data_IF_962492664493
#
_entry.id   IF_962492664493
#
_cell.length_a   1.000
_cell.length_b   1.000
_cell.length_c   1.000
_cell.angle_alpha   90.00
_cell.angle_beta   90.00
_cell.angle_gamma   90.00
#
_symmetry.space_group_name_H-M   'P 1'
#
loop_
_entity.id
_entity.type
_entity.pdbx_description
1 polymer ?
#
# COMPACT_ATOMS: atom_id res chain seq x y z
N UNK A 1 2.85 33.93 37.94
CA UNK A 1 3.25 33.77 36.39
C UNK A 1 3.12 32.25 36.70
N UNK A 2 3.11 31.49 35.12
CA UNK A 2 3.39 30.08 35.06
C UNK A 2 4.80 30.31 34.56
N UNK A 3 5.62 29.15 35.04
CA UNK A 3 6.88 29.04 34.67
C UNK A 3 7.11 28.74 33.12
N UNK A 4 8.45 28.87 32.69
CA UNK A 4 8.49 28.42 31.58
C UNK A 4 8.46 26.86 31.16
N UNK A 5 8.93 26.05 32.34
CA UNK A 5 8.14 24.58 32.18
C UNK A 5 7.32 24.47 32.11
N UNK A 6 6.32 24.67 32.38
CA UNK A 6 4.87 24.96 32.55
C UNK A 6 4.15 25.13 31.70
N UNK A 7 4.62 26.51 30.86
CA UNK A 7 4.31 26.69 29.70
C UNK A 7 4.48 25.81 28.82
N UNK A 8 5.91 25.34 29.07
CA UNK A 8 6.25 24.13 27.44
C UNK A 8 5.42 22.68 27.88
N UNK A 9 4.82 22.15 28.53
CA UNK A 9 3.84 21.61 29.15
C UNK A 9 2.70 21.65 28.73
N UNK A 10 2.30 22.66 28.71
CA UNK A 10 1.06 22.88 28.41
C UNK A 10 0.98 22.71 26.83
N UNK A 11 2.25 23.49 25.62
CA UNK A 11 2.25 23.33 24.73
C UNK A 11 2.18 21.56 24.45
N UNK A 12 3.56 21.09 25.25
CA UNK A 12 3.39 19.51 25.07
C UNK A 12 1.92 18.70 24.60
N UNK A 13 1.14 19.15 25.54
CA UNK A 13 -0.04 18.49 26.02
C UNK A 13 -0.96 18.95 24.77
N UNK A 14 -0.89 20.12 23.93
CA UNK A 14 -1.51 20.48 23.36
C UNK A 14 -1.19 20.02 21.69
N UNK A 15 -0.24 20.02 21.56
CA UNK A 15 0.68 19.57 20.16
C UNK A 15 0.22 17.60 20.18
N UNK A 16 0.88 16.92 21.73
CA UNK A 16 -0.14 15.94 21.52
C UNK A 16 -1.05 15.49 21.15
N UNK A 17 -2.28 16.03 21.80
CA UNK A 17 -3.84 15.99 21.45
C UNK A 17 -3.86 16.87 19.74
N UNK A 18 -3.28 17.57 19.53
CA UNK A 18 -3.28 17.61 18.24
C UNK A 18 -2.89 17.00 17.46
N UNK A 19 -1.54 16.08 17.32
CA UNK A 19 -1.29 14.91 16.40
C UNK A 19 -2.18 14.00 16.42
N UNK A 20 -2.52 13.39 18.02
CA UNK A 20 -3.74 12.25 17.80
C UNK A 20 -4.94 13.02 16.64
N UNK A 21 -5.64 14.22 16.67
CA UNK A 21 -6.42 14.66 15.90
C UNK A 21 -6.35 14.37 14.14
N UNK A 22 -5.01 14.65 14.25
CA UNK A 22 -4.52 14.88 12.81
C UNK A 22 -4.84 13.16 12.08
N UNK A 23 -4.53 12.43 12.83
CA UNK A 23 -3.63 11.29 13.13
C UNK A 23 -5.11 9.98 12.88
N UNK A 24 -6.14 10.64 13.41
CA UNK A 24 -7.41 10.15 14.01
C UNK A 24 -8.74 11.17 12.52
N UNK A 25 -8.31 11.60 12.39
CA UNK A 25 -9.52 12.65 11.34
C UNK A 25 -9.16 11.76 9.06
N UNK A 26 -7.45 11.32 9.27
CA UNK A 26 -6.93 11.12 8.12
C UNK A 26 -8.01 9.92 8.11
N UNK A 27 -7.86 9.61 6.57
CA UNK A 27 -8.71 8.54 6.26
C UNK A 27 -7.82 7.37 5.06
N UNK A 28 -7.09 7.01 5.03
CA UNK A 28 -6.30 6.48 4.59
C UNK A 28 -6.45 4.78 3.61
N UNK A 29 -5.82 5.15 2.75
CA UNK A 29 -6.96 3.46 1.79
C UNK A 29 -5.60 2.50 1.54
N UNK A 30 -4.15 2.55 1.74
CA UNK A 30 -3.20 1.67 1.43
C UNK A 30 -3.66 0.12 2.17
N UNK A 31 -4.65 0.23 3.01
CA UNK A 31 -5.00 -1.38 3.35
C UNK A 31 -5.74 -2.12 2.60
N UNK A 32 -6.59 -1.20 1.93
CA UNK A 32 -7.49 -1.67 0.60
C UNK A 32 -6.29 -2.50 -0.14
N UNK A 33 -5.59 -2.38 -0.51
CA UNK A 33 -4.41 -2.77 -1.60
C UNK A 33 -3.53 -3.38 -1.06
N UNK A 34 -3.17 -3.89 -0.06
CA UNK A 34 -1.72 -4.14 0.67
C UNK A 34 -1.98 -4.76 2.47
N UNK A 35 -1.11 -5.98 2.60
CA UNK A 35 -1.40 -6.50 3.99
C UNK A 35 -0.43 -5.38 4.67
N UNK A 36 -0.78 -5.40 6.17
CA UNK A 36 0.45 -5.39 6.89
C UNK A 36 1.45 -6.98 7.55
N UNK A 37 2.23 -6.42 7.87
CA UNK A 37 3.65 -7.83 8.54
C UNK A 37 4.05 -6.86 9.43
N UNK A 38 4.10 -7.25 10.42
CA UNK A 38 5.53 -7.00 11.25
C UNK A 38 6.47 -7.80 11.03
N UNK A 39 7.68 -6.61 11.20
CA UNK A 39 8.63 -7.40 11.33
C UNK A 39 9.73 -6.98 12.06
N UNK A 40 10.91 -7.69 12.49
CA UNK A 40 11.40 -7.70 13.71
C UNK A 40 12.91 -7.64 13.63
N UNK A 41 13.17 -8.17 11.79
CA UNK A 41 14.97 -7.82 11.14
C UNK A 41 15.08 -6.28 10.47
N UNK A 42 16.54 -6.33 9.68
CA UNK A 42 16.65 -5.39 9.24
C UNK A 42 15.66 -5.69 8.10
N UNK A 43 15.51 -6.82 7.43
CA UNK A 43 15.31 -6.98 6.55
C UNK A 43 14.27 -8.37 6.91
N UNK A 44 13.21 -9.17 6.14
CA UNK A 44 12.52 -10.25 6.06
C UNK A 44 12.15 -10.73 4.80
N UNK A 45 12.39 -11.90 5.12
CA UNK A 45 12.65 -12.70 3.76
C UNK A 45 11.15 -13.47 3.68
N UNK A 46 10.70 -13.48 2.33
CA UNK A 46 9.49 -14.21 2.14
C UNK A 46 9.37 -15.11 1.02
N UNK A 47 10.22 -15.84 1.60
CA UNK A 47 10.50 -17.58 0.74
C UNK A 47 9.51 -18.27 0.22
N UNK A 48 8.52 -17.75 1.41
CA UNK A 48 7.45 -19.06 1.57
C UNK A 48 6.41 -18.55 0.79
N UNK A 49 6.39 -17.47 0.02
CA UNK A 49 4.83 -16.59 -0.82
C UNK A 49 5.05 -18.18 -1.64
N UNK A 50 6.12 -18.35 -2.60
CA UNK A 50 5.84 -19.82 -3.73
C UNK A 50 5.49 -20.81 -2.99
N UNK A 51 4.97 -20.79 -2.15
CA UNK A 51 5.45 -22.72 -1.52
C UNK A 51 4.07 -22.84 -0.45
N UNK A 52 3.00 -21.80 -0.38
CA UNK A 52 1.89 -21.98 0.85
C UNK A 52 0.89 -23.11 0.23
N UNK A 53 0.45 -24.73 0.63
CA UNK A 53 0.19 -25.89 0.36
C UNK A 53 -1.30 -25.24 0.45
N UNK A 54 -1.89 -26.04 -0.50
CA UNK A 54 -3.34 -26.29 -0.39
C UNK A 54 -3.50 -27.31 0.20
N UNK A 55 -5.12 -27.47 0.49
CA UNK A 55 -6.10 -28.83 1.46
C UNK A 55 -5.76 -29.81 0.36
N UNK A 56 -5.28 -30.94 0.87
CA UNK A 56 -5.41 -32.29 0.22
C UNK A 56 -6.23 -33.34 0.83
N UNK A 57 -6.63 -34.60 -0.08
CA UNK A 57 -7.45 -35.39 0.23
C UNK A 57 -6.38 -36.33 0.96
N UNK A 58 -6.95 -37.23 2.29
CA UNK A 58 -6.47 -37.85 3.39
C UNK A 58 -5.72 -39.08 2.57
N UNK A 59 -4.86 -39.64 1.71
CA UNK A 59 -4.59 -40.65 1.31
C UNK A 59 -3.64 -41.66 1.56
N UNK A 60 -2.63 -41.31 2.50
CA UNK A 60 -1.91 -42.04 3.37
C UNK A 60 -0.88 -40.95 4.37
N UNK A 61 0.45 -41.26 4.24
CA UNK A 61 1.11 -40.46 5.31
C UNK A 61 1.25 -38.85 4.84
N UNK A 62 1.33 -38.21 5.85
CA UNK A 62 1.39 -36.88 5.64
C UNK A 62 1.99 -36.44 4.60
N UNK A 63 1.85 -35.36 3.41
CA UNK A 63 2.55 -34.63 2.00
C UNK A 63 2.98 -33.58 3.05
N UNK A 64 4.31 -33.41 3.32
CA UNK A 64 4.98 -32.27 3.80
C UNK A 64 5.32 -31.57 2.61
N UNK A 65 4.78 -30.19 2.82
CA UNK A 65 5.25 -28.98 1.45
C UNK A 65 6.62 -28.59 1.83
N UNK A 66 7.88 -28.34 0.88
CA UNK A 66 9.08 -27.64 1.27
C UNK A 66 8.68 -26.21 1.24
N UNK A 67 9.00 -25.41 2.03
CA UNK A 67 8.89 -24.08 2.06
C UNK A 67 10.11 -23.53 1.81
N UNK A 68 10.57 -22.68 1.00
CA UNK A 68 11.45 -21.39 0.99
C UNK A 68 12.59 -21.62 0.15
N UNK A 69 12.55 -21.89 -0.89
CA UNK A 69 13.15 -22.20 -2.82
C UNK A 69 13.44 -20.68 -3.18
N UNK A 70 12.58 -20.31 -2.99
CA UNK A 70 12.60 -18.77 -4.29
C UNK A 70 11.65 -17.64 -3.18
N UNK A 71 12.87 -16.46 -2.63
CA UNK A 71 11.82 -15.45 -2.45
C UNK A 71 12.92 -14.41 -2.77
N UNK A 72 12.84 -13.01 -2.21
CA UNK A 72 13.33 -11.74 -2.40
C UNK A 72 13.16 -11.27 -0.98
N UNK A 73 13.72 -10.54 -0.42
CA UNK A 73 13.80 -9.75 0.73
C UNK A 73 13.30 -8.32 0.76
N UNK A 74 12.45 -8.12 1.87
CA UNK A 74 11.93 -6.50 1.92
C UNK A 74 12.79 -5.95 2.72
N UNK A 75 14.00 -4.86 2.56
CA UNK A 75 14.50 -4.46 3.38
C UNK A 75 13.84 -3.03 4.12
N UNK A 76 13.89 -2.74 5.27
CA UNK A 76 13.20 -2.36 6.05
C UNK A 76 13.76 -0.72 6.10
N UNK A 77 13.82 0.63 5.58
CA UNK A 77 14.09 1.63 5.72
C UNK A 77 13.36 2.68 6.65
N UNK A 78 14.12 3.41 7.26
CA UNK A 78 14.11 4.38 8.38
C UNK A 78 13.54 5.94 7.21
N UNK A 79 12.25 6.22 8.16
CA UNK A 79 12.18 7.56 8.07
C UNK A 79 11.92 8.50 8.91
N UNK A 80 11.94 9.77 8.35
CA UNK A 80 11.76 10.51 9.36
C UNK A 80 11.22 12.06 9.43
N UNK A 81 10.47 13.26 9.65
CA UNK A 81 10.36 14.32 9.89
C UNK A 81 10.58 15.10 10.53
N UNK A 82 11.23 15.92 10.56
CA UNK A 82 11.56 16.73 11.91
C UNK A 82 12.32 18.31 11.79
N UNK A 83 11.53 18.93 12.87
CA UNK A 83 11.78 20.27 12.59
C UNK A 83 12.61 20.91 13.96
N UNK A 84 12.88 21.82 14.01
CA UNK A 84 14.04 22.47 14.88
C UNK A 84 13.34 23.75 14.67
N UNK A 85 13.05 24.42 16.23
CA UNK A 85 12.18 26.07 16.57
C UNK A 85 13.18 26.22 17.62
N UNK A 86 13.55 27.52 17.79
CA UNK A 86 14.21 28.58 18.34
C UNK A 86 13.33 28.38 19.45
N UNK A 87 13.93 28.86 21.06
CA UNK A 87 13.69 29.08 22.12
C UNK A 87 12.74 30.23 22.50
N UNK A 88 13.03 31.37 21.94
CA UNK A 88 12.16 32.51 21.99
C UNK A 88 10.84 32.38 21.02
N UNK A 89 10.28 31.59 19.90
CA UNK A 89 9.71 31.59 18.95
C UNK A 89 8.73 30.42 19.75
N UNK A 90 8.63 29.88 20.61
CA UNK A 90 8.22 28.79 21.48
C UNK A 90 7.28 29.62 22.76
N UNK A 91 8.40 30.82 23.17
CA UNK A 91 7.73 31.34 24.52
C UNK A 91 6.77 32.70 23.99
N UNK A 92 7.10 32.96 22.46
CA UNK A 92 6.42 33.95 21.91
C UNK A 92 4.96 33.49 20.95
N UNK A 93 4.39 31.74 21.16
CA UNK A 93 3.50 31.29 20.45
C UNK A 93 2.05 31.88 21.18
N UNK A 94 1.65 32.77 20.40
CA UNK A 94 0.93 33.03 20.91
C UNK A 94 -0.68 32.44 20.45
N UNK A 95 -0.79 32.12 19.23
CA UNK A 95 -1.73 31.65 18.07
C UNK A 95 -1.90 30.30 18.02
N UNK A 96 -0.71 29.51 18.78
CA UNK A 96 -0.92 27.93 18.61
C UNK A 96 -0.17 27.46 17.48
N UNK A 97 0.87 27.96 16.67
CA UNK A 97 1.04 27.40 15.39
C UNK A 97 1.87 26.23 15.64
N UNK A 98 2.11 25.60 16.66
CA UNK A 98 2.87 24.55 16.75
C UNK A 98 1.44 23.20 17.16
N UNK A 99 0.46 23.31 17.24
CA UNK A 99 -0.66 22.63 17.14
C UNK A 99 -1.25 21.95 15.95
N UNK A 100 -0.96 23.15 15.25
CA UNK A 100 -1.48 23.04 13.36
C UNK A 100 -0.39 22.46 13.01
N UNK A 101 1.11 22.44 13.26
CA UNK A 101 2.05 21.38 12.98
C UNK A 101 1.99 20.25 13.12
N UNK A 102 2.00 20.19 14.60
CA UNK A 102 1.34 18.94 15.19
C UNK A 102 0.65 18.20 14.85
N UNK A 103 -0.84 18.43 14.58
CA UNK A 103 -1.96 18.08 13.89
C UNK A 103 -1.40 17.38 12.17
N UNK A 104 -0.49 18.35 11.80
CA UNK A 104 -0.28 18.01 10.15
C UNK A 104 0.46 16.65 10.36
N UNK A 105 1.46 16.75 11.44
CA UNK A 105 2.39 15.36 11.56
C UNK A 105 1.28 14.18 12.18
N UNK A 106 0.16 14.05 12.18
CA UNK A 106 -0.83 13.50 12.75
C UNK A 106 -1.22 12.96 11.50
N UNK A 107 -1.48 13.63 10.52
CA UNK A 107 -2.42 13.74 9.03
C UNK A 107 -1.09 12.68 8.32
N UNK A 108 0.55 13.52 8.21
CA UNK A 108 1.43 12.89 7.23
C UNK A 108 1.58 11.03 7.65
N UNK A 109 1.80 10.84 8.98
CA UNK A 109 1.78 9.78 9.58
C UNK A 109 0.63 8.79 8.75
N UNK A 110 -0.46 8.85 8.60
CA UNK A 110 -1.83 8.16 8.70
C UNK A 110 -1.45 7.74 7.23
N UNK A 111 -1.71 8.99 6.25
CA UNK A 111 -1.48 8.90 4.53
C UNK A 111 -0.13 8.36 4.60
N UNK A 112 0.96 8.47 5.12
CA UNK A 112 2.48 7.56 4.82
C UNK A 112 2.71 7.06 3.87
N UNK A 113 2.18 5.26 4.59
CA UNK A 113 2.22 4.29 3.61
C UNK A 113 1.18 4.39 2.42
N UNK A 114 0.26 4.99 1.95
CA UNK A 114 -0.46 5.61 0.97
C UNK A 114 0.86 5.82 -0.55
N UNK A 115 1.37 6.45 0.52
CA UNK A 115 2.69 7.50 -0.92
C UNK A 115 3.73 6.04 -1.09
N UNK A 116 4.09 5.14 -0.23
CA UNK A 116 4.90 3.91 -0.63
C UNK A 116 4.45 2.73 -1.14
N UNK A 117 2.69 2.56 -0.76
CA UNK A 117 1.96 1.00 -1.35
C UNK A 117 1.59 1.40 -2.55
N UNK A 118 0.81 2.87 -3.20
CA UNK A 118 0.28 3.15 -4.80
C UNK A 118 1.47 3.14 -5.44
N UNK A 119 2.22 4.30 -5.39
CA UNK A 119 3.50 3.77 -5.72
C UNK A 119 4.11 2.50 -6.41
N UNK A 120 4.47 2.06 -5.39
CA UNK A 120 5.08 0.66 -5.56
C UNK A 120 4.15 -0.17 -6.46
N UNK A 121 2.84 0.32 -6.38
CA UNK A 121 1.66 -1.56 -7.60
C UNK A 121 1.68 -0.13 -8.99
N UNK A 122 1.79 1.05 -9.20
CA UNK A 122 2.41 1.84 -10.35
C UNK A 122 3.57 1.26 -10.85
N UNK A 123 4.76 1.44 -9.70
CA UNK A 123 6.45 0.70 -10.63
C UNK A 123 6.05 -0.81 -10.41
N UNK A 124 5.46 -1.38 -10.16
CA UNK A 124 5.34 -2.60 -11.06
C UNK A 124 5.09 -3.36 -12.22
N UNK A 125 5.36 -2.82 -13.20
CA UNK A 125 5.27 -2.52 -14.69
C UNK A 125 7.16 -2.91 -14.58
N UNK A 126 7.39 -2.31 -13.90
CA UNK A 126 9.02 -1.96 -13.89
C UNK A 126 10.37 -2.80 -12.78
N UNK A 127 9.33 -3.37 -11.96
CA UNK A 127 9.75 -3.48 -10.58
C UNK A 127 9.61 -5.09 -10.35
N UNK A 128 11.19 -5.37 -10.44
CA UNK A 128 10.77 -7.40 -10.28
C UNK A 128 10.34 -7.90 -8.58
N UNK A 129 9.31 -8.86 -9.23
CA UNK A 129 8.86 -9.51 -7.90
C UNK A 129 9.79 -10.97 -7.35
N UNK A 130 9.03 -11.55 -6.77
CA UNK A 130 10.01 -12.96 -6.28
C UNK A 130 10.54 -13.67 -7.07
N UNK A 131 9.39 -13.45 -7.91
CA UNK A 131 10.18 -14.89 -9.64
C UNK A 131 10.86 -14.19 -10.54
N UNK A 132 11.66 -13.34 -10.31
CA UNK A 132 12.40 -12.48 -10.85
C UNK A 132 11.77 -12.10 -12.54
N UNK A 133 10.48 -11.81 -12.20
CA UNK A 133 9.96 -10.78 -13.46
C UNK A 133 9.17 -9.57 -12.94
N UNK A 134 8.94 -8.50 -13.90
CA UNK A 134 8.11 -7.39 -13.31
C UNK A 134 6.73 -8.25 -12.52
N UNK A 135 6.52 -7.70 -11.30
CA UNK A 135 5.01 -7.64 -10.55
C UNK A 135 3.87 -7.83 -11.58
N UNK A 136 4.17 -6.90 -12.34
CA UNK A 136 2.59 -6.98 -13.88
C UNK A 136 3.50 -7.20 -15.10
N UNK A 137 3.59 -8.65 -15.63
CA UNK A 137 4.34 -9.04 -16.77
C UNK A 137 3.17 -10.06 -17.66
N UNK A 138 3.75 -9.99 -18.40
CA UNK A 138 3.25 -11.38 -19.56
C UNK A 138 4.01 -12.52 -18.92
N UNK A 139 4.92 -13.41 -18.61
CA UNK A 139 5.53 -13.95 -18.87
C UNK A 139 5.92 -14.98 -16.83
N UNK A 140 5.20 -15.01 -15.89
CA UNK A 140 5.72 -14.87 -14.77
C UNK A 140 5.59 -16.33 -15.09
N UNK A 141 6.91 -16.83 -13.95
CA UNK A 141 7.22 -18.73 -14.59
C UNK A 141 5.97 -19.59 -13.48
N UNK A 142 5.96 -21.12 -13.85
CA UNK A 142 5.50 -22.02 -13.01
C UNK A 142 6.44 -23.05 -13.77
N UNK A 143 6.28 -24.11 -12.29
CA UNK A 143 7.23 -24.88 -12.77
C UNK A 143 6.08 -26.16 -12.88
N UNK A 144 5.76 -26.07 -14.00
CA UNK A 144 4.64 -27.26 -14.28
C UNK A 144 5.88 -28.12 -15.51
N UNK A 145 5.27 -29.00 -15.84
CA UNK A 145 6.06 -30.28 -16.47
C UNK A 145 5.16 -30.33 -18.00
N UNK A 146 5.54 -29.96 -18.95
CA UNK A 146 6.89 -28.74 -19.10
C UNK A 146 6.16 -27.09 -18.80
N UNK A 147 7.17 -26.44 -18.36
CA UNK A 147 7.45 -25.22 -17.67
C UNK A 147 6.43 -24.74 -18.79
N UNK A 148 5.47 -23.09 -18.19
CA UNK A 148 4.55 -22.56 -18.68
C UNK A 148 4.44 -21.62 -18.01
N UNK A 149 3.73 -20.24 -18.35
CA UNK A 149 3.84 -19.01 -17.95
C UNK A 149 2.69 -18.50 -17.81
N UNK A 150 2.20 -17.71 -17.35
CA UNK A 150 0.62 -17.06 -17.12
C UNK A 150 1.22 -15.16 -16.99
N UNK A 151 0.33 -14.76 -17.37
CA UNK A 151 0.14 -13.18 -18.00
C UNK A 151 -0.52 -12.51 -16.54
N UNK A 152 -0.73 -11.21 -16.03
CA UNK A 152 -1.12 -10.59 -15.12
C UNK A 152 -1.45 -8.91 -15.34
N UNK A 153 -1.31 -9.11 -17.06
CA UNK A 153 -1.82 -7.52 -17.47
C UNK A 153 -2.35 -7.67 -18.73
N UNK A 154 -3.07 -6.57 -18.94
CA UNK A 154 -3.74 -6.31 -20.45
C UNK A 154 -3.12 -5.16 -20.63
N UNK A 155 -3.13 -5.36 -22.15
CA UNK A 155 -2.48 -4.19 -23.00
C UNK A 155 -1.01 -4.83 -23.31
N UNK A 156 -0.42 -3.64 -23.37
CA UNK A 156 1.53 -4.04 -23.92
C UNK A 156 1.70 -3.19 -22.94
N UNK A 157 2.80 -3.65 -22.18
CA UNK A 157 3.21 -2.64 -20.81
C UNK A 157 4.27 -1.37 -21.49
N UNK A 158 5.09 -2.20 -22.77
CA UNK A 158 6.02 -1.65 -23.01
C UNK A 158 5.13 -0.06 -23.94
N UNK A 159 4.47 -0.42 -24.38
CA UNK A 159 3.99 0.50 -25.40
C UNK A 159 2.80 1.90 -24.74
N UNK A 160 1.88 0.99 -23.83
CA UNK A 160 0.86 1.66 -23.42
C UNK A 160 1.33 3.01 -22.18
N UNK A 161 0.71 3.91 -22.29
CA UNK A 161 1.10 5.16 -21.68
C UNK A 161 0.18 5.88 -20.76
N UNK A 162 -0.66 5.28 -21.02
CA UNK A 162 -1.81 5.74 -20.40
C UNK A 162 -2.18 5.59 -18.79
N UNK A 163 -2.77 6.65 -17.80
CA UNK A 163 -3.00 6.27 -16.30
C UNK A 163 -2.89 5.12 -16.40
N UNK A 164 -2.22 4.04 -15.41
CA UNK A 164 -2.36 2.85 -14.84
C UNK A 164 -3.73 2.22 -13.71
N UNK A 165 -4.19 1.46 -14.20
CA UNK A 165 -5.62 0.74 -13.37
C UNK A 165 -4.90 -0.39 -12.82
N UNK A 166 -5.74 -1.06 -12.07
CA UNK A 166 -5.18 -2.40 -11.68
C UNK A 166 -6.99 -2.63 -10.85
N UNK A 167 -6.57 -4.47 -11.45
CA UNK A 167 -7.83 -4.94 -11.02
C UNK A 167 -7.44 -6.01 -9.80
N UNK A 168 -7.75 -6.06 -8.37
CA UNK A 168 -7.47 -6.89 -7.26
C UNK A 168 -8.38 -8.13 -6.67
N UNK A 169 -7.98 -8.84 -6.25
CA UNK A 169 -8.32 -9.70 -5.14
C UNK A 169 -7.86 -9.31 -3.75
N UNK A 170 -8.51 -9.19 -2.73
CA UNK A 170 -8.61 -8.72 -1.36
C UNK A 170 -8.92 -9.80 -0.81
N UNK A 171 -9.24 -10.78 -0.89
CA UNK A 171 -10.02 -12.03 0.13
C UNK A 171 -8.92 -13.14 0.73
N UNK A 172 -8.04 -12.86 -0.12
CA UNK A 172 -6.68 -14.03 0.31
C UNK A 172 -6.07 -13.53 1.28
N UNK A 173 -5.29 -14.42 2.43
CA UNK A 173 -4.59 -14.27 3.32
C UNK A 173 -3.98 -13.06 2.45
N UNK A 174 -2.85 -12.65 1.75
CA UNK A 174 -2.11 -11.89 1.12
C UNK A 174 -3.22 -10.53 0.29
N UNK A 175 -2.60 -9.51 0.34
CA UNK A 175 -2.89 -8.96 -0.54
C UNK A 175 -2.11 -8.22 -1.89
N UNK A 176 -2.38 -7.94 -2.92
CA UNK A 176 -0.79 -7.56 -3.80
C UNK A 176 0.48 -7.30 -3.37
N UNK A 177 0.19 -6.30 -2.67
CA UNK A 177 0.65 -5.40 -1.71
C UNK A 177 1.62 -5.84 -0.28
N UNK A 178 2.31 -5.90 0.19
CA UNK A 178 3.04 -6.35 1.77
C UNK A 178 3.69 -4.91 1.92
N UNK A 179 2.61 -4.71 3.15
CA UNK A 179 3.04 -3.11 4.15
C UNK A 179 3.76 -3.82 5.35
N UNK A 180 5.56 -3.77 5.18
CA UNK A 180 6.40 -4.26 6.45
C UNK A 180 6.26 -3.17 7.57
N UNK A 181 5.78 -3.41 8.36
CA UNK A 181 6.02 -1.97 9.66
C UNK A 181 6.81 -3.15 10.56
N UNK A 182 7.99 -2.52 10.54
CA UNK A 182 8.83 -2.87 11.96
C UNK A 182 9.09 -1.91 13.17
N UNK A 183 8.90 -0.14 12.82
CA UNK A 183 8.28 0.37 13.95
C UNK A 183 7.40 1.41 13.66
N UNK A 184 6.34 1.63 14.30
CA UNK A 184 5.58 2.52 13.97
C UNK A 184 5.80 3.66 14.25
N UNK A 185 5.37 4.92 13.52
CA UNK A 185 5.90 6.24 13.50
C UNK A 185 5.28 6.92 15.16
N UNK A 186 6.25 7.43 15.51
CA UNK A 186 6.16 8.19 16.94
C UNK A 186 6.39 9.39 16.84
N UNK A 187 5.22 10.09 17.40
CA UNK A 187 5.87 12.06 17.48
C UNK A 187 6.57 12.01 18.76
N UNK A 188 7.57 12.44 18.50
CA UNK A 188 8.60 13.34 19.87
C UNK A 188 8.54 14.60 19.09
N UNK A 189 7.90 14.96 20.52
CA UNK A 189 7.32 16.31 20.77
C UNK A 189 9.07 17.20 21.15
N UNK A 190 8.60 18.36 21.60
CA UNK A 190 9.35 19.26 22.08
C UNK A 190 9.95 19.05 23.44
N UNK A 191 11.05 19.13 23.85
CA UNK A 191 11.34 18.92 25.29
C UNK A 191 12.34 19.72 25.84
N UNK A 192 12.27 20.74 27.07
CA UNK A 192 13.20 21.25 27.59
C UNK A 192 14.24 20.78 28.61
N UNK A 193 14.68 19.68 28.80
CA UNK A 193 15.14 18.85 29.84
C UNK A 193 16.49 18.23 28.62
N UNK A 194 16.18 18.01 27.53
CA UNK A 194 17.21 17.67 26.03
C UNK A 194 18.40 18.42 26.04
N UNK A 195 19.28 17.35 25.92
CA UNK A 195 20.90 18.16 25.76
C UNK A 195 20.86 18.77 24.55
N UNK A 196 19.96 18.48 23.27
CA UNK A 196 20.03 19.19 21.94
C UNK A 196 19.14 21.12 22.52
N UNK A 197 18.44 20.92 23.41
CA UNK A 197 18.32 22.14 23.92
C UNK A 197 18.70 22.95 24.37
N UNK A 198 19.43 22.27 25.62
CA UNK A 198 20.72 23.33 26.15
C UNK A 198 21.38 23.71 24.91
N UNK A 199 22.49 22.88 24.53
CA UNK A 199 23.55 23.14 23.51
C UNK A 199 23.40 24.32 22.16
N UNK A 200 21.66 23.94 22.32
CA UNK A 200 21.54 24.82 20.64
C UNK A 200 20.27 25.97 20.73
N UNK A 201 19.71 26.42 22.06
CA UNK A 201 19.00 26.71 22.56
C UNK A 201 17.54 26.73 21.78
N UNK A 202 17.74 25.95 21.04
CA UNK A 202 16.39 25.07 20.01
C UNK A 202 16.09 24.01 20.57
N UNK A 203 14.54 23.86 20.18
CA UNK A 203 13.69 22.55 20.28
C UNK A 203 13.68 22.00 19.23
N UNK A 204 13.51 20.42 19.30
CA UNK A 204 13.18 19.72 18.33
C UNK A 204 11.71 19.04 18.40
N UNK A 205 11.42 18.73 17.68
CA UNK A 205 10.15 17.55 17.58
C UNK A 205 9.71 17.41 15.67
N UNK A 206 9.50 16.16 15.82
CA UNK A 206 9.35 15.38 14.42
C UNK A 206 8.74 13.93 14.68
N UNK A 207 8.72 13.05 14.01
CA UNK A 207 8.49 11.84 13.62
C UNK A 207 8.98 10.93 13.37
N UNK A 208 9.44 9.72 13.49
CA UNK A 208 10.47 8.61 13.08
C UNK A 208 9.55 7.46 13.24
N UNK A 209 10.23 6.93 11.92
CA UNK A 209 9.27 5.25 11.73
C UNK A 209 10.33 4.58 11.44
N UNK A 210 9.80 2.62 10.84
CA UNK A 210 10.83 2.18 10.29
C UNK A 210 9.87 1.22 9.59
N UNK A 211 9.61 1.01 7.78
CA UNK A 211 8.61 0.54 7.67
C UNK A 211 9.54 0.18 5.80
N UNK A 212 8.63 -0.40 5.38
CA UNK A 212 9.23 -1.04 3.39
C UNK A 212 7.54 -1.35 3.41
N UNK A 213 7.48 -1.35 1.62
CA UNK A 213 6.78 -2.03 0.86
C UNK A 213 7.37 -2.88 -0.23
N UNK A 214 6.76 -4.30 -0.19
CA UNK A 214 6.75 -5.03 -1.52
C UNK A 214 5.98 -5.82 -2.02
N UNK A 215 6.16 -6.62 -3.07
CA UNK A 215 5.07 -7.19 -3.78
C UNK A 215 4.61 -8.83 -3.01
N UNK A 216 3.84 -9.17 -2.86
CA UNK A 216 3.34 -10.42 -2.86
C UNK A 216 3.01 -10.95 -4.18
N UNK A 217 1.71 -11.97 -4.39
CA UNK A 217 1.72 -12.89 -5.48
C UNK A 217 1.57 -11.94 -6.57
N UNK A 218 1.97 -12.32 -7.79
CA UNK A 218 0.83 -11.48 -9.35
C UNK A 218 -0.10 -12.04 -9.57
N UNK A 219 -0.68 -13.16 -9.00
CA UNK A 219 -1.96 -13.73 -9.15
C UNK A 219 -3.03 -12.75 -8.88
N UNK A 220 -2.65 -12.12 -8.21
CA UNK A 220 -3.88 -11.33 -7.16
C UNK A 220 -4.36 -10.10 -7.40
N UNK A 221 -3.51 -9.56 -8.28
CA UNK A 221 -3.73 -8.31 -9.34
C UNK A 221 -3.66 -8.54 -11.22
N UNK A 222 -4.39 -7.71 -11.41
CA UNK A 222 -4.46 -7.21 -12.74
C UNK A 222 -3.87 -6.34 -13.27
N UNK A 223 -2.52 -5.69 -13.91
CA UNK A 223 -2.71 -4.27 -14.37
C UNK A 223 -2.63 -3.91 -15.86
N UNK A 224 -2.86 -2.61 -15.87
CA UNK A 224 -2.94 -2.40 -17.73
C UNK A 224 -2.52 -1.10 -17.37
N UNK A 225 -1.99 -0.19 -18.64
CA UNK A 225 -1.91 0.72 -19.09
C UNK A 225 -2.62 1.09 -19.98
N UNK A 226 -3.42 0.13 -20.68
CA UNK A 226 -4.45 0.66 -21.92
C UNK A 226 -5.25 1.41 -21.30
N UNK A 227 -6.29 1.99 -21.94
CA UNK A 227 -7.44 2.44 -22.03
C UNK A 227 -8.34 2.14 -21.11
N UNK A 228 -9.24 2.72 -19.92
CA UNK A 228 -9.88 1.88 -19.17
C UNK A 228 -10.91 2.05 -20.02
N UNK A 229 -11.57 0.87 -20.00
CA UNK A 229 -12.86 0.74 -21.01
C UNK A 229 -13.74 -0.76 -20.47
N UNK A 230 -15.00 -1.06 -20.89
CA UNK A 230 -15.70 -1.80 -21.02
C UNK A 230 -15.05 -3.36 -21.46
N UNK A 231 -14.41 -3.40 -22.36
CA UNK A 231 -13.50 -4.84 -23.17
C UNK A 231 -12.59 -5.37 -22.38
N UNK A 232 -11.79 -4.09 -21.90
CA UNK A 232 -10.61 -4.16 -21.32
C UNK A 232 -10.78 -4.77 -19.87
N UNK A 233 -12.12 -3.94 -18.85
CA UNK A 233 -12.33 -4.49 -17.80
C UNK A 233 -12.63 -6.47 -17.74
N UNK A 234 -13.42 -6.43 -18.83
CA UNK A 234 -14.44 -7.82 -18.84
C UNK A 234 -13.07 -9.07 -18.91
N UNK A 235 -12.06 -8.39 -19.85
CA UNK A 235 -10.47 -9.34 -19.81
C UNK A 235 -9.78 -9.10 -18.72
N UNK A 236 -9.53 -8.20 -17.85
CA UNK A 236 -9.08 -8.27 -16.82
C UNK A 236 -9.91 -9.42 -15.35
N UNK A 237 -11.10 -9.03 -15.51
CA UNK A 237 -11.80 -10.19 -14.97
C UNK A 237 -11.97 -11.66 -15.22
N UNK A 238 -11.83 -12.02 -16.38
CA UNK A 238 -11.19 -13.06 -16.82
C UNK A 238 -9.93 -13.59 -16.72
N UNK A 239 -8.99 -12.82 -16.80
CA UNK A 239 -8.15 -13.18 -16.73
C UNK A 239 -7.56 -13.76 -15.41
N UNK A 240 -7.77 -12.37 -14.18
CA UNK A 240 -8.00 -12.82 -13.13
C UNK A 240 -8.37 -14.14 -12.39
N UNK A 241 -9.59 -14.49 -12.84
CA UNK A 241 -10.57 -15.55 -12.08
C UNK A 241 -10.21 -16.68 -12.62
N UNK A 242 -9.08 -16.95 -13.90
CA UNK A 242 -8.18 -17.83 -14.31
C UNK A 242 -6.89 -18.31 -13.86
N UNK A 243 -6.39 -17.35 -12.81
CA UNK A 243 -5.50 -17.61 -12.00
C UNK A 243 -5.37 -19.22 -11.86
N UNK A 244 -4.56 -20.24 -12.34
CA UNK A 244 -4.16 -21.34 -11.41
C UNK A 244 -2.68 -21.48 -10.89
N UNK A 245 -2.86 -22.61 -9.80
CA UNK A 245 -1.26 -22.79 -9.16
C UNK A 245 -0.69 -23.90 -10.34
N UNK A 246 0.63 -24.52 -9.86
CA UNK A 246 1.30 -25.32 -10.52
C UNK A 246 0.52 -26.52 -11.05
N UNK A 247 0.04 -27.20 -10.07
CA UNK A 247 -0.98 -28.25 -10.06
C UNK A 247 -2.13 -28.40 -11.25
N UNK A 248 -2.22 -26.95 -11.98
CA UNK A 248 -3.15 -26.59 -13.11
C UNK A 248 -4.73 -26.46 -12.22
N UNK A 249 -4.92 -26.71 -11.02
CA UNK A 249 -6.01 -26.08 -10.01
C UNK A 249 -6.44 -24.73 -9.52
N UNK A 250 -7.92 -24.00 -9.71
CA UNK A 250 -7.80 -22.72 -9.77
C UNK A 250 -7.39 -22.38 -8.53
N UNK A 251 -7.02 -21.21 -8.04
CA UNK A 251 -6.36 -20.66 -7.61
C UNK A 251 -7.91 -19.99 -6.97
N UNK A 252 -8.99 -19.65 -7.22
CA UNK A 252 -10.19 -19.05 -6.77
C UNK A 252 -10.33 -18.10 -6.58
N UNK A 253 -9.32 -17.20 -7.23
CA UNK A 253 -9.09 -15.61 -6.96
C UNK A 253 -10.61 -14.92 -7.54
N UNK A 254 -10.49 -13.67 -7.08
CA UNK A 254 -11.90 -12.85 -7.17
C UNK A 254 -11.87 -11.10 -7.09
N UNK A 255 -11.78 -10.32 -8.69
CA UNK A 255 -11.70 -9.09 -8.42
C UNK A 255 -12.74 -8.67 -7.29
N UNK A 256 -12.20 -7.80 -6.42
CA UNK A 256 -12.94 -7.53 -5.44
C UNK A 256 -13.06 -5.64 -5.62
N UNK A 257 -11.76 -5.43 -6.06
CA UNK A 257 -11.84 -3.80 -6.26
C UNK A 257 -10.80 -3.88 -7.15
N UNK A 258 -11.17 -2.09 -7.94
CA UNK A 258 -10.77 -1.66 -9.17
C UNK A 258 -9.81 -0.33 -8.50
N UNK A 259 -8.47 -0.14 -8.34
CA UNK A 259 -8.13 0.71 -7.98
C UNK A 259 -7.67 1.53 -9.19
N UNK A 260 -8.14 2.77 -9.19
CA UNK A 260 -7.01 3.90 -10.34
C UNK A 260 -7.21 4.90 -9.95
N UNK A 261 -6.49 6.10 -10.77
CA UNK A 261 -6.25 7.48 -10.77
C UNK A 261 -7.47 8.44 -11.16
N UNK A 262 -7.13 9.86 -10.88
CA UNK A 262 -8.20 10.32 -11.04
C UNK A 262 -8.67 10.44 -12.23
N UNK A 263 -7.78 10.22 -13.93
CA UNK A 263 -7.93 10.42 -14.75
C UNK A 263 -8.80 9.56 -15.00
N UNK A 264 -9.29 7.89 -14.78
CA UNK A 264 -9.55 6.99 -14.98
C UNK A 264 -11.23 6.80 -13.84
N UNK A 265 -10.91 7.98 -13.06
CA UNK A 265 -12.23 7.77 -12.29
C UNK A 265 -13.84 7.74 -12.57
N UNK A 266 -13.84 8.64 -13.44
CA UNK A 266 -15.37 9.05 -14.51
C UNK A 266 -15.49 7.93 -15.06
N UNK A 267 -14.48 7.26 -15.65
CA UNK A 267 -14.56 6.10 -16.57
C UNK A 267 -15.05 4.75 -16.29
N UNK A 268 -14.58 5.30 -14.65
CA UNK A 268 -14.60 3.70 -13.34
C UNK A 268 -15.83 3.66 -13.10
N UNK A 269 -16.43 5.23 -12.73
CA UNK A 269 -18.18 5.33 -12.17
C UNK A 269 -18.69 4.89 -12.92
N UNK A 270 -18.93 5.62 -14.40
CA UNK A 270 -19.73 5.24 -15.41
C UNK A 270 -20.35 3.56 -15.74
N UNK A 271 -18.96 3.15 -15.66
CA UNK A 271 -18.71 1.54 -15.96
C UNK A 271 -19.41 0.55 -14.68
N UNK A 272 -19.15 1.22 -13.38
CA UNK A 272 -19.32 0.09 -12.19
C UNK A 272 -20.61 0.61 -11.16
N UNK A 273 -20.98 2.42 -11.47
CA UNK A 273 -21.63 3.11 -10.36
C UNK A 273 -23.27 3.45 -11.13
N UNK A 274 -23.17 2.93 -12.01
CA UNK A 274 -24.40 3.21 -12.89
C UNK A 274 -25.40 1.89 -13.44
N UNK A 275 -26.47 2.32 -13.16
CA UNK A 275 -27.65 1.49 -13.37
C UNK A 275 -28.14 1.08 -14.42
N UNK A 276 -27.86 2.12 -15.54
CA UNK A 276 -28.79 1.54 -16.50
C UNK A 276 -27.70 2.36 -17.72
N UNK A 277 -27.50 0.97 -19.09
CA UNK A 277 -26.84 1.79 -20.08
C UNK A 277 -27.29 3.31 -20.58
N UNK A 278 -26.79 3.53 -21.61
CA UNK A 278 -27.22 4.62 -22.39
C UNK A 278 -28.27 4.07 -23.45
N UNK A 279 -29.28 4.21 -23.00
CA UNK A 279 -30.40 3.12 -23.61
C UNK A 279 -31.37 2.66 -23.27
N UNK A 280 -31.54 2.62 -22.38
CA UNK A 280 -32.78 2.41 -20.62
C UNK A 280 -32.21 0.66 -20.49
N UNK A 281 -31.19 -0.26 -20.89
CA UNK A 281 -30.88 -1.42 -20.47
C UNK A 281 -30.28 -1.84 -19.30
N UNK A 282 -30.49 -2.49 -18.22
CA UNK A 282 -29.90 -2.95 -16.84
C UNK A 282 -28.46 -2.97 -16.83
N UNK A 283 -27.27 -2.35 -16.26
CA UNK A 283 -26.31 -2.35 -16.28
C UNK A 283 -25.75 -3.41 -15.34
N UNK A 284 -25.13 -4.87 -16.41
CA UNK A 284 -24.91 -5.98 -15.76
C UNK A 284 -23.71 -5.67 -14.93
N UNK A 285 -22.57 -4.93 -14.79
CA UNK A 285 -21.48 -4.75 -14.46
C UNK A 285 -21.85 -3.56 -12.89
N UNK A 286 -22.82 -2.99 -12.76
CA UNK A 286 -23.59 -2.10 -11.47
C UNK A 286 -23.32 -2.74 -10.40
N UNK A 287 -22.21 -2.46 -9.39
CA UNK A 287 -21.63 -2.42 -8.30
C UNK A 287 -20.82 -4.21 -8.17
N UNK A 288 -19.93 -4.59 -9.04
CA UNK A 288 -19.44 -5.35 -9.53
C UNK A 288 -18.07 -5.93 -8.84
N UNK A 289 -17.27 -4.58 -8.36
CA UNK A 289 -16.72 -4.03 -7.67
C UNK A 289 -16.12 -3.19 -7.07
N UNK A 290 -15.63 -2.90 -5.94
CA UNK A 290 -15.37 -1.49 -5.27
C UNK A 290 -14.60 -0.57 -6.25
N UNK A 291 -14.59 0.72 -6.38
CA UNK A 291 -13.69 1.40 -7.14
C UNK A 291 -12.91 2.16 -5.60
N UNK A 292 -11.38 2.07 -5.62
CA UNK A 292 -10.78 3.22 -4.88
C UNK A 292 -9.77 3.61 -5.68
N UNK A 293 -10.24 5.07 -5.82
CA UNK A 293 -9.38 5.83 -6.23
C UNK A 293 -8.14 6.70 -5.41
N UNK A 294 -7.08 6.59 -5.73
CA UNK A 294 -5.91 7.34 -5.20
C UNK A 294 -4.65 8.28 -6.26
N UNK A 295 -4.75 9.36 -5.31
CA UNK A 295 -4.37 10.54 -6.27
C UNK A 295 -2.56 9.90 -6.05
N UNK A 296 -2.04 8.79 -6.02
CA UNK A 296 -0.72 8.26 -5.97
C UNK A 296 -0.76 7.49 -6.88
N UNK A 297 -1.98 6.90 -8.18
CA UNK A 297 -1.92 6.32 -9.26
C UNK A 297 -1.86 7.63 -10.56
N UNK A 298 -0.34 7.57 -10.95
CA UNK A 298 -0.26 8.71 -11.97
C UNK A 298 0.21 7.88 -12.74
N UNK A 299 0.14 8.30 -14.43
CA UNK A 299 0.79 8.17 -15.55
C UNK A 299 2.56 8.22 -14.61
N UNK A 300 3.22 7.16 -15.75
CA UNK A 300 4.90 7.04 -15.49
C UNK A 300 4.91 8.28 -16.67
#
# INVERSE_FOLDING_TARGET
MATEAQVIEALQATMSAAYTRGLNAASPQWSMVATKVPSSGAQNFYGWLKDLPGIVEWVGDRQLADLGKHGYSIENKTWESSISINRDEVDDDQIGHYGVIAQNYGDQVAYFPDTLVYPLLVAGFSTLCYDGQNYFDTDHPLETTPATTFSNVIGDPGTDTGEPWFLIDDTKVLKPVVFQERRPFVFKNMNPTEEYTWFNNKYAAGVDGRCAVGFSFPQLAIGSKAVFNEANYVEAKKLLRKMKKVDGTPIGVRPTKLVVGPDNEAAAKKLLETMMKNGGDSNEYYNDVEIVVSEQIVAA
#
